data_IF_383155886339
#
_entry.id   IF_383155886339
#
_cell.length_a   1.000
_cell.length_b   1.000
_cell.length_c   1.000
_cell.angle_alpha   90.00
_cell.angle_beta   90.00
_cell.angle_gamma   90.00
#
_symmetry.space_group_name_H-M   'P 1'
#
loop_
_entity.id
_entity.type
_entity.pdbx_description
1 polymer ?
#
# COMPACT_ATOMS: atom_id res chain seq x y z
N UNK A 1 -16.97 7.96 14.74
CA UNK A 1 -16.36 8.66 14.07
C UNK A 1 -16.41 8.86 12.42
N UNK A 2 -16.59 9.94 11.63
CA UNK A 2 -16.72 10.04 9.95
C UNK A 2 -15.31 10.19 9.69
N UNK A 3 -15.57 9.82 8.34
CA UNK A 3 -14.88 10.07 7.21
C UNK A 3 -13.83 11.22 7.49
N UNK A 4 -14.71 12.18 7.34
CA UNK A 4 -14.05 13.91 7.41
C UNK A 4 -13.27 13.68 8.52
N UNK A 5 -13.84 13.68 9.75
CA UNK A 5 -12.95 13.59 11.25
C UNK A 5 -11.89 12.89 11.50
N UNK A 6 -11.92 11.65 10.60
CA UNK A 6 -11.08 10.63 10.54
C UNK A 6 -9.57 11.12 9.92
N UNK A 7 -9.99 12.23 8.56
CA UNK A 7 -8.92 13.01 7.76
C UNK A 7 -8.47 13.94 8.37
N UNK A 8 -8.90 14.98 9.57
CA UNK A 8 -8.75 15.95 10.01
C UNK A 8 -7.66 15.54 11.63
N UNK A 9 -7.91 13.73 12.03
CA UNK A 9 -7.64 14.08 13.35
C UNK A 9 -6.17 12.90 13.17
N UNK A 10 -6.03 12.81 11.71
CA UNK A 10 -4.92 11.80 11.68
C UNK A 10 -3.24 12.50 11.64
N UNK A 11 -2.55 12.29 12.44
CA UNK A 11 -1.44 13.19 12.24
C UNK A 11 -0.38 11.91 12.38
N UNK A 12 1.14 12.58 11.83
CA UNK A 12 2.36 11.96 11.98
C UNK A 12 3.02 11.75 13.46
N UNK A 13 2.85 10.50 13.72
CA UNK A 13 3.41 9.86 15.36
C UNK A 13 4.99 9.53 15.26
N UNK A 14 5.57 10.01 16.42
CA UNK A 14 7.06 9.31 16.27
C UNK A 14 7.59 9.16 17.57
N UNK A 15 6.60 9.13 18.39
CA UNK A 15 6.58 8.79 20.33
C UNK A 15 5.79 7.76 20.41
N UNK A 16 5.84 6.77 20.45
CA UNK A 16 5.07 5.19 20.74
C UNK A 16 5.08 4.64 21.88
N UNK A 17 3.68 4.02 22.39
CA UNK A 17 3.38 3.41 23.42
C UNK A 17 4.41 1.92 23.34
N UNK A 18 5.07 1.31 24.05
CA UNK A 18 5.70 -0.03 24.27
C UNK A 18 4.26 -1.17 24.30
N UNK A 19 3.39 -0.38 24.27
CA UNK A 19 1.81 -1.53 24.08
C UNK A 19 2.17 -2.46 23.05
N UNK A 20 1.67 -3.87 23.26
CA UNK A 20 1.89 -5.08 21.90
C UNK A 20 0.46 -4.59 21.13
N UNK A 21 0.38 -4.52 19.81
CA UNK A 21 -0.55 -4.50 19.31
C UNK A 21 -1.06 -6.06 18.51
N UNK A 22 -2.40 -6.31 19.26
CA UNK A 22 -3.19 -7.56 18.92
C UNK A 22 -2.64 -7.59 17.07
N UNK A 23 -2.76 -9.00 16.88
CA UNK A 23 -2.34 -9.53 15.50
C UNK A 23 -3.70 -9.16 14.71
N UNK A 24 -5.01 -9.37 15.11
CA UNK A 24 -6.16 -9.25 14.58
C UNK A 24 -6.10 -7.84 14.44
N UNK A 25 -6.01 -6.54 15.27
CA UNK A 25 -6.20 -5.30 14.25
C UNK A 25 -5.07 -5.19 13.57
N UNK A 26 -3.66 -5.82 13.47
CA UNK A 26 -2.74 -5.78 12.31
C UNK A 26 -3.59 -6.36 11.15
N UNK A 27 -4.17 -7.28 10.96
CA UNK A 27 -4.86 -8.02 9.94
C UNK A 27 -6.00 -7.00 9.30
N UNK A 28 -6.58 -6.83 10.33
CA UNK A 28 -7.73 -5.20 10.19
C UNK A 28 -7.15 -4.06 9.28
N UNK A 29 -6.34 -3.99 9.84
CA UNK A 29 -5.26 -2.80 9.06
C UNK A 29 -4.71 -3.26 7.65
N UNK A 30 -4.52 -3.90 7.38
CA UNK A 30 -4.09 -4.98 5.91
C UNK A 30 -5.17 -5.01 5.30
N UNK A 31 -6.62 -5.82 5.96
CA UNK A 31 -7.65 -5.63 5.38
C UNK A 31 -8.37 -4.05 4.32
N UNK A 32 -7.97 -3.36 4.92
CA UNK A 32 -8.22 -2.09 4.51
C UNK A 32 -7.32 -1.90 3.50
N UNK A 33 -5.83 -1.86 3.00
CA UNK A 33 -5.27 -1.76 2.38
C UNK A 33 -5.95 -2.78 1.15
N UNK A 34 -6.20 -3.68 1.39
CA UNK A 34 -6.73 -4.48 0.15
C UNK A 34 -8.27 -4.30 -0.44
N UNK A 35 -9.06 -3.45 0.31
CA UNK A 35 -9.85 -2.58 -0.23
C UNK A 35 -9.75 -1.79 -0.93
N UNK A 36 -8.47 -0.89 -1.33
CA UNK A 36 -7.83 -0.08 -1.97
C UNK A 36 -8.21 0.05 -2.81
N UNK A 37 -8.67 0.85 -4.24
CA UNK A 37 -8.59 0.80 -5.25
C UNK A 37 -7.36 0.80 -5.85
N UNK A 38 -6.52 0.37 -7.13
CA UNK A 38 -6.08 0.12 -7.61
C UNK A 38 -6.30 0.39 -9.45
N UNK A 39 -5.45 1.02 -10.34
CA UNK A 39 -5.54 0.55 -11.74
C UNK A 39 -5.95 -1.02 -12.16
N UNK A 40 -6.50 -1.36 -13.31
CA UNK A 40 -6.87 -2.56 -13.59
C UNK A 40 -7.58 -3.80 -12.37
N UNK A 41 -7.35 -2.83 -11.13
CA UNK A 41 -7.84 -4.16 -9.62
C UNK A 41 -5.85 -4.35 -9.59
N UNK A 42 -4.94 -3.92 -9.76
CA UNK A 42 -3.93 -4.82 -9.74
C UNK A 42 -3.13 -5.26 -8.38
N UNK A 43 -3.32 -4.43 -7.62
CA UNK A 43 -3.21 -4.21 -6.19
C UNK A 43 -1.94 -4.88 -5.70
N UNK A 44 -1.10 -3.71 -6.29
CA UNK A 44 0.71 -4.08 -6.36
C UNK A 44 1.54 -4.20 -5.06
N UNK A 45 0.77 -3.58 -4.35
CA UNK A 45 1.11 -3.82 -2.70
C UNK A 45 1.59 -4.97 -2.20
N UNK A 46 2.84 -5.09 -1.18
CA UNK A 46 3.18 -5.87 -0.34
C UNK A 46 3.55 -5.40 1.13
N UNK A 47 3.71 -6.32 1.55
CA UNK A 47 3.20 -5.81 3.45
C UNK A 47 4.18 -6.63 3.96
N UNK A 48 5.29 -5.99 4.61
CA UNK A 48 5.82 -6.69 5.64
C UNK A 48 5.64 -6.13 6.97
N UNK A 49 5.11 -6.98 7.92
CA UNK A 49 4.77 -6.52 9.32
C UNK A 49 5.73 -7.12 9.96
N UNK A 50 6.80 -5.83 10.66
CA UNK A 50 8.12 -6.32 11.11
C UNK A 50 7.70 -6.10 12.62
N UNK A 51 8.62 -7.08 13.80
CA UNK A 51 8.06 -6.24 14.79
C UNK A 51 9.21 -6.94 15.95
N UNK A 52 10.55 -7.40 15.67
CA UNK A 52 11.23 -7.94 15.84
C UNK A 52 12.00 -6.60 15.78
N UNK A 53 12.78 -6.54 17.56
CA UNK A 53 13.89 -5.31 17.77
C UNK A 53 14.99 -5.33 16.74
N UNK A 54 16.10 -6.26 15.99
CA UNK A 54 16.69 -6.31 15.17
C UNK A 54 16.97 -5.62 13.98
N UNK A 55 15.50 -6.31 13.44
CA UNK A 55 15.34 -6.12 12.06
C UNK A 55 14.94 -4.50 12.35
N UNK A 56 14.23 -3.99 13.06
CA UNK A 56 13.58 -2.47 13.32
C UNK A 56 14.88 -1.63 13.66
N UNK A 57 15.64 -1.92 14.23
CA UNK A 57 17.13 -1.02 14.11
C UNK A 57 17.66 -1.29 13.12
N UNK A 58 17.94 -1.79 12.58
CA UNK A 58 18.47 -2.01 10.91
C UNK A 58 17.57 -1.40 9.57
N UNK A 59 16.21 -1.22 10.07
CA UNK A 59 15.54 -0.18 9.18
C UNK A 59 15.78 0.94 9.64
N UNK A 60 15.48 1.50 11.21
CA UNK A 60 15.79 3.29 11.67
C UNK A 60 17.44 3.54 11.37
N UNK A 61 18.34 2.42 11.52
CA UNK A 61 20.22 2.89 10.32
C UNK A 61 19.48 3.23 8.95
N UNK A 62 18.67 1.99 8.19
CA UNK A 62 18.84 2.59 7.07
C UNK A 62 17.91 4.04 6.60
N UNK A 63 17.02 4.56 7.40
CA UNK A 63 15.93 5.10 7.20
C UNK A 63 16.89 6.65 8.15
N UNK A 64 18.19 7.15 7.97
CA UNK A 64 19.03 8.24 8.37
C UNK A 64 18.47 7.94 10.03
N UNK A 65 18.60 6.89 10.88
CA UNK A 65 18.82 6.82 12.06
C UNK A 65 17.48 7.07 12.59
N UNK A 66 16.54 7.49 12.15
CA UNK A 66 15.50 7.66 12.78
C UNK A 66 14.88 6.52 13.85
N UNK A 67 14.97 6.71 14.94
CA UNK A 67 14.63 6.25 16.34
C UNK A 67 13.06 5.58 16.40
N UNK A 68 12.43 6.60 15.92
CA UNK A 68 11.19 6.27 16.34
C UNK A 68 10.19 5.11 15.29
N UNK A 69 11.31 4.68 14.46
CA UNK A 69 11.02 3.44 13.45
C UNK A 69 11.32 2.23 14.65
N UNK A 70 12.46 2.10 15.31
CA UNK A 70 12.64 1.16 16.13
C UNK A 70 11.63 0.53 17.39
N UNK A 71 11.33 2.31 18.55
CA UNK A 71 10.44 2.70 19.37
C UNK A 71 9.00 1.90 19.02
N UNK A 72 8.82 1.76 17.88
CA UNK A 72 7.34 1.98 17.11
C UNK A 72 6.97 0.07 17.41
N UNK A 73 5.84 -0.25 17.98
CA UNK A 73 5.95 -1.75 18.53
C UNK A 73 5.93 -2.59 17.11
N UNK A 74 5.20 -1.92 16.04
CA UNK A 74 5.13 -2.99 14.93
C UNK A 74 5.58 -1.84 13.19
N UNK A 75 5.98 -2.45 12.77
CA UNK A 75 6.65 -1.82 11.27
C UNK A 75 6.00 -1.86 10.22
N UNK A 76 5.20 -1.66 9.62
CA UNK A 76 4.80 -1.83 8.57
C UNK A 76 5.72 -1.68 7.19
N UNK A 77 6.38 -2.61 6.50
CA UNK A 77 7.02 -2.41 5.44
C UNK A 77 6.47 -2.29 4.21
N UNK A 78 6.34 -1.20 3.45
CA UNK A 78 5.64 -1.35 1.97
C UNK A 78 6.25 -1.08 0.75
N UNK A 79 5.90 -2.25 -0.12
CA UNK A 79 6.99 -2.49 -1.14
C UNK A 79 5.68 -2.42 -2.61
N UNK A 80 6.41 -2.29 -3.98
CA UNK A 80 5.88 -2.04 -5.12
C UNK A 80 5.72 -3.15 -5.35
N UNK A 81 4.87 -4.36 -6.24
CA UNK A 81 5.21 -5.41 -6.85
C UNK A 81 5.51 -5.13 -8.35
N UNK A 82 5.98 -4.57 -9.00
CA UNK A 82 6.20 -4.15 -10.45
C UNK A 82 5.60 -5.01 -11.72
N UNK A 83 6.50 -6.24 -11.30
CA UNK A 83 5.81 -7.53 -12.45
C UNK A 83 4.12 -7.75 -11.76
N UNK A 84 4.02 -7.66 -11.16
CA UNK A 84 2.44 -8.02 -10.39
C UNK A 84 1.84 -7.07 -10.89
N UNK A 85 2.28 -5.71 -11.32
CA UNK A 85 1.44 -4.85 -11.58
C UNK A 85 0.73 -4.76 -13.30
N UNK A 86 2.05 -4.83 -13.85
CA UNK A 86 1.78 -5.57 -14.87
C UNK A 86 1.27 -6.48 -15.48
N UNK A 87 1.47 -7.47 -15.02
CA UNK A 87 0.35 -9.04 -15.48
C UNK A 87 -1.01 -8.71 -14.73
N UNK A 88 -1.12 -8.25 -13.50
CA UNK A 88 -2.63 -7.73 -13.49
C UNK A 88 -2.98 -6.83 -14.08
N UNK A 89 -2.39 -5.85 -14.34
CA UNK A 89 -3.22 -4.73 -15.67
C UNK A 89 -3.91 -5.34 -16.41
N UNK A 90 -3.08 -6.06 -17.40
CA UNK A 90 -3.76 -6.82 -18.66
C UNK A 90 -4.91 -8.74 -18.15
N UNK A 91 -4.49 -9.10 -17.27
CA UNK A 91 -5.68 -9.76 -17.08
C UNK A 91 -6.91 -8.63 -16.33
N UNK A 92 -6.61 -8.04 -15.42
CA UNK A 92 -7.78 -7.48 -15.30
C UNK A 92 -8.54 -6.44 -15.87
N UNK A 93 -7.90 -6.08 -17.46
CA UNK A 93 -8.61 -5.27 -18.38
C UNK A 93 -9.60 -5.86 -19.19
N UNK A 94 -9.21 -7.14 -19.52
CA UNK A 94 -9.83 -8.40 -19.66
C UNK A 94 -10.63 -8.64 -19.64
N UNK A 95 -10.46 -9.35 -17.89
CA UNK A 95 -11.49 -9.50 -17.11
C UNK A 95 -13.00 -8.47 -17.30
N UNK A 96 -12.51 -7.50 -17.28
CA UNK A 96 -13.59 -5.87 -17.64
C UNK A 96 -14.29 -6.18 -18.78
N UNK A 97 -13.39 -6.42 -19.90
CA UNK A 97 -13.74 -6.44 -20.99
C UNK A 97 -14.77 -7.87 -21.01
N UNK A 98 -14.45 -8.86 -20.96
CA UNK A 98 -15.12 -9.91 -20.69
C UNK A 98 -16.85 -9.82 -20.73
N UNK A 99 -16.49 -9.59 -19.72
CA UNK A 99 -17.99 -8.96 -18.86
C UNK A 99 -19.04 -7.34 -19.29
N UNK A 100 -18.20 -7.13 -20.29
CA UNK A 100 -18.75 -5.89 -21.05
C UNK A 100 -18.73 -4.67 -20.24
N UNK A 101 -18.16 -4.32 -19.09
CA UNK A 101 -18.08 -3.54 -18.19
C UNK A 101 -17.00 -2.13 -18.76
N UNK A 102 -15.91 -2.29 -20.09
CA UNK A 102 -15.08 -1.88 -20.54
C UNK A 102 -15.53 -2.19 -22.60
N UNK A 103 -15.06 -1.03 -23.23
CA UNK A 103 -15.52 -1.34 -24.43
C UNK A 103 -13.77 -1.91 -25.25
N UNK A 104 -14.06 -2.84 -25.89
CA UNK A 104 -12.78 -3.45 -26.87
C UNK A 104 -11.50 -2.67 -27.09
N UNK A 105 -11.81 -1.79 -27.36
CA UNK A 105 -10.70 -0.42 -27.97
C UNK A 105 -10.27 0.17 -26.78
N UNK A 106 -10.83 0.27 -25.06
CA UNK A 106 -9.89 0.42 -24.10
C UNK A 106 -9.20 -0.74 -23.46
N UNK A 107 -9.72 -2.17 -23.97
CA UNK A 107 -8.44 -3.31 -23.71
C UNK A 107 -7.49 -3.46 -24.47
N UNK A 108 -7.53 -2.59 -25.69
CA UNK A 108 -6.49 -2.42 -26.70
C UNK A 108 -5.84 -1.58 -26.15
N UNK A 109 -5.67 -0.33 -25.55
CA UNK A 109 -5.11 0.61 -25.48
C UNK A 109 -4.98 0.36 -24.02
N UNK A 110 -5.39 -0.11 -23.05
CA UNK A 110 -4.62 -0.56 -21.71
C UNK A 110 -3.49 -1.88 -22.25
N UNK A 111 -3.80 -2.57 -22.99
CA UNK A 111 -2.55 -3.35 -23.00
C UNK A 111 -1.55 -3.28 -23.99
N UNK A 112 -1.34 -2.49 -25.31
CA UNK A 112 -0.82 -1.25 -25.64
C UNK A 112 0.52 -0.62 -24.91
N UNK A 113 -0.66 0.45 -24.05
CA UNK A 113 0.28 1.16 -22.45
C UNK A 113 1.04 -0.18 -22.05
N UNK A 114 0.70 -0.77 -21.18
CA UNK A 114 1.08 -1.95 -20.44
C UNK A 114 2.61 -2.77 -20.74
N UNK A 115 2.47 -2.96 -21.96
CA UNK A 115 3.75 -3.19 -23.23
C UNK A 115 4.41 -2.44 -23.34
N UNK A 116 4.60 -1.21 -23.54
CA UNK A 116 5.24 -0.17 -23.49
C UNK A 116 5.95 -0.09 -22.63
N UNK A 117 5.18 -0.24 -20.96
CA UNK A 117 5.98 0.13 -19.66
C UNK A 117 6.73 -1.33 -19.54
N UNK A 118 6.84 -2.11 -19.77
CA UNK A 118 7.55 -3.54 -19.38
C UNK A 118 9.12 -2.58 -19.87
N UNK A 119 9.70 -2.16 -20.91
CA UNK A 119 10.92 -1.55 -21.05
C UNK A 119 11.09 -0.86 -20.26
N UNK A 120 10.42 0.19 -19.31
CA UNK A 120 10.49 1.21 -18.82
C UNK A 120 11.53 0.50 -17.39
N UNK A 121 12.64 1.57 -17.31
CA UNK A 121 13.43 1.02 -15.61
C UNK A 121 12.34 1.17 -14.61
N UNK A 122 13.18 0.86 -13.48
CA UNK A 122 12.26 0.74 -12.19
C UNK A 122 11.94 2.40 -11.98
N UNK A 123 13.22 2.93 -12.39
CA UNK A 123 13.07 4.91 -12.00
C UNK A 123 11.83 5.42 -12.52
N UNK A 124 11.56 5.18 -13.62
CA UNK A 124 10.52 5.29 -14.59
C UNK A 124 8.82 4.86 -14.43
N UNK A 125 9.16 4.00 -14.35
CA UNK A 125 7.83 3.02 -13.94
C UNK A 125 7.79 3.49 -12.55
N UNK A 126 8.14 3.41 -11.43
CA UNK A 126 8.45 3.47 -10.23
C UNK A 126 7.12 4.47 -9.92
N UNK A 127 7.40 5.71 -10.12
CA UNK A 127 6.03 6.80 -9.45
C UNK A 127 4.50 6.43 -10.12
N UNK A 128 4.60 5.48 -10.96
CA UNK A 128 3.16 5.51 -11.67
C UNK A 128 2.46 4.22 -10.28
N UNK A 129 3.47 3.36 -9.99
CA UNK A 129 2.90 1.91 -9.16
C UNK A 129 2.76 2.77 -7.86
N UNK A 130 3.93 3.60 -7.54
CA UNK A 130 4.02 3.92 -6.03
C UNK A 130 2.69 4.58 -5.27
N UNK A 131 2.02 5.25 -6.34
CA UNK A 131 0.75 5.89 -6.41
C UNK A 131 -0.54 4.79 -5.87
N UNK A 132 -0.72 3.94 -6.59
CA UNK A 132 -1.89 2.56 -6.29
C UNK A 132 -1.25 2.53 -4.82
N UNK A 133 0.26 1.81 -4.23
CA UNK A 133 0.58 1.68 -3.12
C UNK A 133 0.08 2.74 -2.12
N UNK A 134 0.82 4.12 -2.34
CA UNK A 134 0.04 4.71 -1.15
C UNK A 134 -1.23 5.06 -1.36
N UNK A 135 -2.67 5.05 -1.95
CA UNK A 135 -3.68 4.69 -1.66
C UNK A 135 -3.84 3.76 -0.40
N UNK A 136 -3.29 2.44 -0.62
CA UNK A 136 -3.55 1.03 0.47
C UNK A 136 -2.83 1.48 1.60
N UNK A 137 -2.01 2.57 1.32
CA UNK A 137 -1.48 3.14 2.91
C UNK A 137 -1.86 4.12 3.76
N UNK A 138 -3.11 4.62 2.72
CA UNK A 138 -3.61 5.45 3.35
C UNK A 138 -4.95 5.32 4.01
N UNK A 139 -5.32 4.38 3.10
CA UNK A 139 -6.74 3.12 3.71
C UNK A 139 -6.24 2.70 5.37
N UNK A 140 -5.18 2.14 5.19
CA UNK A 140 -4.07 1.66 7.01
C UNK A 140 -4.43 3.06 7.63
N UNK A 141 -3.32 3.89 7.49
CA UNK A 141 -3.65 5.27 8.36
C UNK A 141 -5.05 5.80 8.54
N UNK A 142 -5.93 5.57 7.79
CA UNK A 142 -7.34 6.05 8.39
C UNK A 142 -7.65 4.89 8.98
N UNK A 143 -7.68 3.68 8.55
CA UNK A 143 -8.18 2.77 9.90
C UNK A 143 -7.51 2.79 10.81
N UNK A 144 -6.63 3.22 10.97
CA UNK A 144 -5.59 2.57 12.06
C UNK A 144 -6.60 3.55 13.94
N UNK A 145 -7.25 4.72 13.09
CA UNK A 145 -8.01 5.67 14.01
C UNK A 145 -8.82 5.09 14.64
N UNK A 146 -9.50 3.71 14.16
CA UNK A 146 -10.60 3.21 14.57
C UNK A 146 -10.58 2.12 15.66
N UNK A 147 -9.06 2.21 16.20
CA UNK A 147 -8.50 1.35 17.20
C UNK A 147 -7.37 2.77 17.96
N UNK A 148 -7.65 3.55 17.90
CA UNK A 148 -6.77 4.80 18.99
C UNK A 148 -5.83 4.47 18.40
N UNK A 149 -4.85 4.09 17.67
CA UNK A 149 -3.43 3.95 16.94
C UNK A 149 -3.38 5.33 16.00
N UNK A 150 -2.56 6.10 17.50
CA UNK A 150 -1.13 7.26 16.25
C UNK A 150 -2.00 8.81 17.31
N UNK A 151 -3.16 9.17 17.41
CA UNK A 151 -3.69 9.99 18.44
C UNK A 151 -3.44 10.10 19.65
#
# INVERSE_FOLDING_TARGET
>A
MTTAEAIRKRRSIRKYKKDSIPEEVILELLDAARLAPSGCNAQPWRFRVVKDIDTKLQLAQAAYNQKFISEAPVVLVVCANIKQYLDKSVSGIHGLGKIGAVKNEIVEIVEDRVEKLRYLKVREIGPLIAVNVAIAVEHIVLRALDFDLGP
#
